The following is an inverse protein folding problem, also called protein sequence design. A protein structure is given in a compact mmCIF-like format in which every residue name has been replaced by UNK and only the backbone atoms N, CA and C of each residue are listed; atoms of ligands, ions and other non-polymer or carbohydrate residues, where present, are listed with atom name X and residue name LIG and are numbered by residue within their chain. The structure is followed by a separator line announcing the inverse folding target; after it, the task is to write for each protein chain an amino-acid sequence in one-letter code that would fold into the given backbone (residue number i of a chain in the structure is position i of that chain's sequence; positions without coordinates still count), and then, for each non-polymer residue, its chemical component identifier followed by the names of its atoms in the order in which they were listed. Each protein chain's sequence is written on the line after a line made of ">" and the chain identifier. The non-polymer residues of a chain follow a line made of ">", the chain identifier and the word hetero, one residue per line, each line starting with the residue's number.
data_IF_870381577426
#
_entry.id   IF_870381577426
#
_cell.length_a   1.000
_cell.length_b   1.000
_cell.length_c   1.000
_cell.angle_alpha   90.00
_cell.angle_beta   90.00
_cell.angle_gamma   90.00
#
_symmetry.space_group_name_H-M   'P 1'
#
loop_
_entity.id
_entity.type
_entity.pdbx_description
1 polymer ?
#
# COMPACT_ATOMS: atom_id res chain seq x y z
N UNK A 1 18.84 2.14 -16.02
CA UNK A 1 17.73 1.42 -16.37
C UNK A 1 16.88 1.36 -15.16
N UNK A 2 15.21 1.29 -15.29
CA UNK A 2 14.76 1.13 -14.03
C UNK A 2 14.55 -0.63 -14.70
N UNK A 3 14.84 -1.63 -13.23
CA UNK A 3 14.69 -2.84 -13.41
C UNK A 3 12.75 -3.09 -13.92
N UNK A 4 12.61 -3.97 -14.76
CA UNK A 4 11.24 -4.90 -14.01
C UNK A 4 10.91 -5.36 -13.05
N UNK A 5 9.49 -5.47 -12.46
CA UNK A 5 9.10 -5.71 -11.40
C UNK A 5 9.44 -6.80 -11.31
N UNK A 6 9.58 -7.95 -11.89
CA UNK A 6 9.83 -9.35 -11.60
C UNK A 6 11.32 -9.69 -10.84
N UNK A 7 12.28 -8.31 -11.95
CA UNK A 7 13.44 -8.49 -11.35
C UNK A 7 13.40 -8.03 -10.32
N UNK A 8 12.75 -6.69 -9.89
CA UNK A 8 12.68 -6.49 -8.85
C UNK A 8 12.49 -7.55 -6.86
N UNK A 9 11.55 -8.08 -7.91
CA UNK A 9 11.01 -8.76 -6.90
C UNK A 9 12.03 -9.88 -6.15
N UNK A 10 12.38 -10.38 -7.24
CA UNK A 10 14.06 -11.33 -7.29
C UNK A 10 14.98 -10.79 -6.35
N UNK A 11 15.31 -9.65 -7.11
CA UNK A 11 16.86 -9.02 -6.82
C UNK A 11 16.81 -8.01 -5.41
N UNK A 12 15.48 -7.37 -5.13
CA UNK A 12 15.31 -6.43 -4.06
C UNK A 12 15.80 -5.15 -4.38
N UNK A 13 16.47 -4.72 -3.73
CA UNK A 13 16.85 -2.78 -4.30
C UNK A 13 18.42 -2.90 -4.59
N UNK A 14 18.99 -4.58 -4.60
CA UNK A 14 20.10 -4.43 -4.94
C UNK A 14 21.22 -3.24 -4.60
N UNK A 15 20.66 -2.73 -3.67
CA UNK A 15 21.82 -1.74 -2.94
C UNK A 15 22.66 -2.52 -1.59
N UNK A 16 22.40 -3.70 -1.31
CA UNK A 16 22.88 -4.09 -0.23
C UNK A 16 24.64 -4.30 -0.15
N UNK A 17 24.59 -3.78 1.03
CA UNK A 17 26.51 -3.99 1.90
C UNK A 17 26.02 -5.36 2.54
N UNK A 18 26.59 -6.20 2.18
CA UNK A 18 26.96 -7.47 3.68
C UNK A 18 28.28 -7.34 3.37
N UNK A 19 28.77 -7.41 4.08
CA UNK A 19 30.71 -7.61 4.15
C UNK A 19 31.05 -8.89 3.85
N UNK A 20 30.03 -10.08 3.88
CA UNK A 20 30.08 -10.85 3.44
C UNK A 20 30.15 -11.71 2.40
N UNK A 21 29.06 -10.94 1.48
CA UNK A 21 28.72 -11.05 0.28
C UNK A 21 27.11 -11.70 0.46
N UNK A 22 26.66 -12.44 1.28
CA UNK A 22 25.39 -13.02 1.16
C UNK A 22 24.19 -12.56 0.28
N UNK A 23 23.73 -13.39 -0.77
CA UNK A 23 22.88 -13.14 -1.52
C UNK A 23 21.44 -13.26 -1.18
N UNK A 24 21.14 -13.14 0.11
CA UNK A 24 19.68 -13.12 0.98
C UNK A 24 20.21 -12.31 1.59
N UNK A 25 19.43 -11.45 2.06
CA UNK A 25 19.60 -10.31 2.97
C UNK A 25 19.70 -10.94 4.39
N UNK A 26 20.62 -10.83 5.07
CA UNK A 26 20.42 -11.54 6.33
C UNK A 26 19.55 -10.72 7.57
N UNK A 27 19.65 -11.24 8.60
CA UNK A 27 18.48 -10.69 9.58
C UNK A 27 19.37 -10.46 10.87
N UNK A 28 18.87 -9.33 11.02
CA UNK A 28 19.82 -8.20 12.29
C UNK A 28 18.80 -8.33 13.29
N UNK A 29 19.10 -9.50 13.79
CA UNK A 29 18.06 -9.88 15.24
C UNK A 29 18.56 -8.43 16.13
N UNK A 30 18.30 -7.51 16.73
CA UNK A 30 19.38 -6.78 17.95
C UNK A 30 18.28 -5.58 17.66
N UNK A 31 18.60 -4.73 18.98
CA UNK A 31 17.80 -3.77 19.16
C UNK A 31 18.55 -2.54 19.28
N UNK A 32 19.57 -2.56 19.67
CA UNK A 32 20.62 -1.41 19.52
C UNK A 32 21.77 -2.02 18.68
N UNK A 33 22.63 -0.70 18.10
CA UNK A 33 23.85 -1.12 17.67
C UNK A 33 24.77 -0.07 18.08
N UNK A 34 26.31 -1.01 18.21
CA UNK A 34 27.22 -0.17 18.52
C UNK A 34 28.11 0.95 17.88
N UNK A 35 28.35 2.46 18.44
CA UNK A 35 29.16 2.95 17.87
C UNK A 35 30.67 2.86 17.33
N UNK A 36 31.31 3.00 16.48
CA UNK A 36 32.94 3.40 16.51
C UNK A 36 33.58 4.27 17.17
N UNK A 37 32.16 5.17 17.64
CA UNK A 37 33.29 5.90 18.84
C UNK A 37 32.41 7.77 18.85
N UNK A 38 32.85 7.95 19.82
CA UNK A 38 31.62 9.29 20.06
C UNK A 38 31.58 10.00 18.47
N UNK A 39 30.39 10.54 18.94
CA UNK A 39 29.75 11.11 17.50
C UNK A 39 29.68 10.52 16.05
N UNK A 40 30.28 8.74 15.92
CA UNK A 40 30.26 8.34 15.11
C UNK A 40 29.55 7.30 15.14
N UNK A 41 28.30 6.94 14.15
CA UNK A 41 27.49 5.69 13.85
C UNK A 41 28.13 4.94 12.73
N UNK A 42 27.46 4.21 12.62
CA UNK A 42 27.25 2.77 11.46
C UNK A 42 26.19 3.12 10.36
N UNK A 43 25.55 4.39 10.59
CA UNK A 43 24.25 4.50 10.21
C UNK A 43 22.86 3.97 10.95
N UNK A 44 23.26 2.94 11.54
CA UNK A 44 21.81 2.58 12.65
C UNK A 44 22.23 2.70 14.18
N UNK A 45 21.71 2.88 14.56
CA UNK A 45 21.97 3.43 16.57
C UNK A 45 20.22 2.39 17.04
N UNK A 46 19.18 1.93 16.79
CA UNK A 46 18.26 1.66 17.16
C UNK A 46 17.16 0.70 16.43
N UNK A 47 16.63 -0.35 16.59
CA UNK A 47 16.25 -0.84 15.57
C UNK A 47 15.05 -0.81 15.60
N UNK A 48 13.65 0.23 16.37
CA UNK A 48 12.91 1.12 15.95
C UNK A 48 12.71 1.96 14.86
N UNK A 49 13.85 2.64 15.14
CA UNK A 49 14.55 3.85 14.38
C UNK A 49 14.47 3.15 12.96
N UNK A 50 15.39 2.27 12.70
CA UNK A 50 15.95 2.06 11.52
C UNK A 50 16.72 0.10 11.68
N UNK A 51 16.20 -0.73 10.79
CA UNK A 51 17.15 -1.95 10.97
C UNK A 51 17.33 -2.52 9.80
N UNK A 52 18.79 -2.87 9.18
CA UNK A 52 18.90 -3.60 7.59
C UNK A 52 18.37 -3.80 6.88
N UNK A 53 17.86 -5.25 8.02
CA UNK A 53 16.65 -5.68 7.16
C UNK A 53 15.33 -5.37 6.80
N UNK A 54 14.80 -4.62 7.93
CA UNK A 54 13.70 -3.71 7.35
C UNK A 54 13.94 -2.81 6.43
N UNK A 55 15.23 -2.43 6.08
CA UNK A 55 15.38 -1.07 5.34
C UNK A 55 15.47 -1.70 3.72
N UNK A 56 15.81 -2.90 3.77
CA UNK A 56 15.54 -3.70 2.52
C UNK A 56 14.17 -4.23 1.75
N UNK A 57 13.09 -4.37 2.85
CA UNK A 57 12.28 -4.49 2.41
C UNK A 57 11.11 -3.05 2.45
N UNK A 58 11.55 -2.08 2.80
CA UNK A 58 11.03 -1.24 2.61
C UNK A 58 11.42 -0.36 1.34
N UNK A 59 12.87 -0.73 0.55
CA UNK A 59 13.37 -0.44 -0.59
C UNK A 59 12.75 -1.06 -1.39
N UNK A 60 12.41 -2.19 -1.39
CA UNK A 60 12.16 -3.29 -2.07
C UNK A 60 10.77 -3.02 -2.92
N UNK A 61 9.65 -2.78 -1.45
CA UNK A 61 8.77 -1.77 -1.76
C UNK A 61 8.18 -1.03 -2.70
N UNK A 62 9.15 0.04 -1.67
CA UNK A 62 9.30 2.17 -2.89
C UNK A 62 9.73 1.04 -4.50
N UNK A 63 10.63 0.53 -4.72
CA UNK A 63 11.06 0.18 -6.04
C UNK A 63 9.96 -0.37 -6.65
N UNK A 64 8.65 -1.12 -6.28
CA UNK A 64 7.90 -1.97 -6.89
C UNK A 64 6.52 -1.34 -6.79
N UNK A 65 6.78 -0.21 -5.86
CA UNK A 65 5.51 0.96 -5.98
C UNK A 65 6.10 2.40 -6.90
N UNK A 66 7.17 1.83 -7.44
CA UNK A 66 7.81 3.24 -8.08
C UNK A 66 7.71 4.60 -7.12
N UNK A 67 7.95 4.52 -5.83
CA UNK A 67 7.80 5.60 -4.89
C UNK A 67 9.50 5.74 -4.49
N UNK A 68 9.62 6.97 -3.83
CA UNK A 68 11.18 7.43 -3.14
C UNK A 68 11.34 6.57 -2.34
N UNK A 69 9.97 7.01 -1.20
CA UNK A 69 10.45 6.09 0.31
C UNK A 69 9.29 4.85 0.46
N UNK A 70 9.50 3.61 1.43
CA UNK A 70 8.38 3.48 1.99
C UNK A 70 8.87 2.95 3.87
N UNK A 71 7.79 2.89 4.23
CA UNK A 71 7.55 2.70 6.26
C UNK A 71 6.75 1.25 5.90
N UNK A 72 7.88 0.14 6.77
CA UNK A 72 7.40 -1.13 7.05
C UNK A 72 6.53 -0.82 8.56
N UNK A 73 5.19 -1.65 8.54
CA UNK A 73 4.80 -1.26 9.96
C UNK A 73 4.15 -2.92 10.34
N UNK A 74 3.85 -2.88 11.59
CA UNK A 74 3.43 -4.27 12.43
C UNK A 74 2.53 -5.16 12.01
N UNK A 75 1.21 -4.29 10.82
CA UNK A 75 0.14 -4.27 10.31
C UNK A 75 -0.19 -4.09 9.10
N UNK A 76 -1.46 -4.14 8.61
CA UNK A 76 -2.26 -2.74 7.93
C UNK A 76 -2.79 -1.93 8.34
N UNK A 77 -3.48 -2.12 9.28
CA UNK A 77 -4.05 -1.33 10.33
C UNK A 77 -2.97 -0.14 10.79
N UNK A 78 -1.56 -0.86 11.12
CA UNK A 78 -1.08 -0.04 11.89
C UNK A 78 -0.55 1.44 10.94
N UNK A 79 -0.27 0.76 9.65
CA UNK A 79 -0.05 1.51 8.65
C UNK A 79 -1.17 2.72 8.11
N UNK A 80 -2.17 2.10 8.28
CA UNK A 80 -3.43 3.07 8.00
C UNK A 80 -3.28 4.26 9.29
N UNK A 81 -3.35 3.82 10.50
CA UNK A 81 -3.74 4.36 11.82
C UNK A 81 -2.35 5.78 11.83
N UNK A 82 -1.21 4.93 11.59
CA UNK A 82 0.19 5.86 11.37
C UNK A 82 -0.27 7.16 10.51
N UNK A 83 -0.80 6.70 9.14
CA UNK A 83 -1.26 7.58 8.32
C UNK A 83 -2.56 8.43 8.67
N UNK A 84 -3.45 7.98 9.33
CA UNK A 84 -4.41 8.96 10.04
C UNK A 84 -3.62 9.90 11.22
N UNK A 85 -2.68 9.98 11.47
CA UNK A 85 -1.91 10.79 12.76
C UNK A 85 -1.43 12.22 11.55
N UNK A 86 -1.31 12.23 10.55
CA UNK A 86 -1.08 13.39 9.75
C UNK A 86 -2.24 14.44 9.56
N UNK A 87 -3.50 13.92 9.98
CA UNK A 87 -4.46 14.86 9.79
C UNK A 87 -5.02 15.59 11.99
N UNK A 88 -5.19 16.58 11.54
CA UNK A 88 -5.48 17.30 12.62
C UNK A 88 -7.72 17.09 12.70
N UNK A 89 -7.73 17.44 14.20
CA UNK A 89 -9.22 17.75 14.55
C UNK A 89 -10.03 18.95 13.36
N UNK A 90 -11.13 18.66 12.69
CA UNK A 90 -12.05 19.58 12.19
C UNK A 90 -11.30 19.09 10.68
N UNK A 91 -10.05 18.04 9.95
CA UNK A 91 -10.03 17.62 9.40
C UNK A 91 -11.17 16.81 8.36
N UNK A 92 -11.79 16.63 6.81
CA UNK A 92 -12.91 15.62 6.64
C UNK A 92 -11.90 15.02 5.60
N UNK A 93 -12.14 13.81 5.21
CA UNK A 93 -11.43 12.71 4.07
C UNK A 93 -13.19 12.05 3.45
N UNK A 94 -12.72 12.07 2.21
CA UNK A 94 -13.31 11.13 1.48
C UNK A 94 -13.19 9.59 1.38
N UNK A 95 -13.98 8.69 1.27
CA UNK A 95 -13.26 7.39 1.56
C UNK A 95 -14.35 6.54 0.08
N UNK A 96 -13.71 5.57 -0.70
CA UNK A 96 -14.45 4.36 -1.10
C UNK A 96 -15.93 3.83 0.01
N UNK A 97 -17.26 3.85 -0.35
CA UNK A 97 -17.85 3.35 0.62
C UNK A 97 -17.95 2.02 1.05
N UNK A 98 -17.29 1.54 -0.28
CA UNK A 98 -17.08 -0.10 -0.27
C UNK A 98 -15.38 -0.61 -0.25
N UNK A 99 -15.20 -0.60 0.96
CA UNK A 99 -13.40 -0.83 1.55
C UNK A 99 -13.90 -2.08 3.06
N UNK A 100 -12.11 -2.21 3.08
CA UNK A 100 -11.96 -3.01 4.30
C UNK A 100 -12.83 -2.38 5.42
N UNK A 101 -13.46 -3.15 6.17
CA UNK A 101 -14.08 -2.94 7.73
C UNK A 101 -13.17 -2.72 8.55
N UNK A 102 -11.95 -3.41 8.56
CA UNK A 102 -10.98 -2.57 9.72
C UNK A 102 -11.10 -1.01 9.90
N UNK A 103 -10.88 -0.54 8.51
CA UNK A 103 -10.54 0.88 8.27
C UNK A 103 -11.95 1.73 8.53
N UNK A 104 -12.94 0.84 8.21
CA UNK A 104 -13.93 1.74 8.59
C UNK A 104 -14.34 1.65 10.43
N UNK A 105 -14.08 0.38 10.57
CA UNK A 105 -14.04 0.93 12.02
C UNK A 105 -12.98 1.53 13.28
N UNK A 106 -11.75 1.75 12.19
CA UNK A 106 -11.18 2.86 12.88
C UNK A 106 -11.54 4.15 12.87
N UNK A 107 -12.34 4.52 11.77
CA UNK A 107 -12.58 6.01 11.29
C UNK A 107 -13.69 6.35 12.24
N UNK A 108 -14.73 5.20 12.24
CA UNK A 108 -16.29 5.25 13.19
C UNK A 108 -15.86 5.39 14.59
N UNK A 109 -14.31 4.77 15.56
CA UNK A 109 -14.04 4.90 16.79
C UNK A 109 -13.05 5.52 16.88
N UNK A 110 -11.50 5.60 16.66
CA UNK A 110 -10.27 6.24 16.69
C UNK A 110 -10.30 7.52 16.24
N UNK A 111 -10.97 7.66 14.75
CA UNK A 111 -10.42 8.99 14.27
C UNK A 111 -12.11 10.01 14.45
N UNK A 112 -12.94 9.39 14.93
CA UNK A 112 -14.17 10.08 15.12
C UNK A 112 -13.85 10.75 16.58
N UNK A 113 -12.66 10.32 17.38
CA UNK A 113 -12.31 10.48 18.95
C UNK A 113 -11.52 11.88 19.03
N UNK A 114 -11.04 11.68 17.83
CA UNK A 114 -9.97 12.61 17.45
C UNK A 114 -10.76 14.27 16.02
N UNK A 115 -11.88 14.25 16.29
CA UNK A 115 -12.64 15.12 15.82
C UNK A 115 -12.33 14.96 14.05
N UNK A 116 -11.99 13.91 13.83
CA UNK A 116 -12.12 13.87 12.14
C UNK A 116 -13.04 13.29 11.25
N UNK A 117 -13.51 14.07 10.70
CA UNK A 117 -15.04 13.27 9.81
C UNK A 117 -14.22 12.09 8.50
N UNK A 118 -14.98 11.27 8.13
CA UNK A 118 -14.94 10.51 7.09
C UNK A 118 -16.41 10.26 6.30
N UNK A 119 -16.74 11.10 5.49
CA UNK A 119 -17.72 10.53 4.57
C UNK A 119 -17.29 9.48 3.22
N UNK A 120 -18.23 8.21 3.36
CA UNK A 120 -17.67 7.42 2.40
C UNK A 120 -18.64 7.53 1.48
N UNK A 121 -18.12 7.60 0.17
CA UNK A 121 -19.46 7.81 -1.52
C UNK A 121 -18.90 6.84 -2.46
N UNK A 122 -19.63 6.42 -4.04
CA UNK A 122 -19.06 5.51 -4.30
C UNK A 122 -18.43 6.53 -5.79
N UNK A 123 -17.15 6.01 -5.29
CA UNK A 123 -15.71 6.32 -5.61
C UNK A 123 -15.25 6.08 -6.95
N UNK A 124 -16.29 4.97 -7.79
CA UNK A 124 -16.46 4.63 -9.14
C UNK A 124 -16.98 5.93 -10.07
N UNK A 125 -17.30 6.80 -9.72
CA UNK A 125 -17.84 7.83 -10.01
C UNK A 125 -17.40 9.32 -9.40
N UNK A 126 -16.51 9.63 -10.32
CA UNK A 126 -15.82 11.44 -10.06
C UNK A 126 -16.60 11.92 -9.64
N UNK A 127 -18.16 12.37 -10.16
CA UNK A 127 -18.49 13.50 -10.14
C UNK A 127 -19.64 13.19 -8.27
N UNK A 128 -19.26 12.55 -8.08
CA UNK A 128 -19.75 11.70 -6.44
C UNK A 128 -18.81 12.01 -5.52
N UNK A 129 -17.55 12.36 -5.80
CA UNK A 129 -16.54 12.51 -5.25
C UNK A 129 -16.41 13.99 -5.14
N UNK A 130 -16.57 14.73 -6.37
CA UNK A 130 -16.32 15.92 -6.07
C UNK A 130 -17.64 16.67 -5.13
N UNK A 131 -18.87 16.16 -5.56
CA UNK A 131 -19.72 16.12 -4.83
C UNK A 131 -19.73 16.52 -3.29
N UNK A 132 -19.07 15.19 -2.68
CA UNK A 132 -18.65 15.40 -1.51
C UNK A 132 -16.85 16.32 -0.89
N UNK A 133 -16.97 17.33 -1.89
CA UNK A 133 -15.82 18.04 -1.11
C UNK A 133 -16.36 19.21 -0.47
N UNK A 134 -15.79 18.91 0.52
CA UNK A 134 -15.88 20.48 1.49
C UNK A 134 -14.36 21.22 1.42
N UNK A 135 -14.85 22.40 2.27
CA UNK A 135 -13.54 23.16 2.68
C UNK A 135 -12.29 22.72 3.10
N UNK A 136 -12.76 21.94 4.16
CA UNK A 136 -11.87 21.24 5.21
C UNK A 136 -11.12 19.74 5.04
N UNK A 137 -11.88 19.52 3.65
CA UNK A 137 -11.37 17.78 3.09
C UNK A 137 -10.22 18.22 2.60
N UNK A 138 -9.11 17.60 3.30
CA UNK A 138 -7.47 17.19 3.03
C UNK A 138 -7.06 16.32 2.52
N UNK A 139 -8.12 14.61 2.46
CA UNK A 139 -7.92 13.81 1.65
C UNK A 139 -8.60 13.36 0.86
N UNK A 140 -8.56 12.09 -0.50
CA UNK A 140 -9.62 11.11 -0.85
C UNK A 140 -8.86 9.61 -0.28
N UNK A 141 -9.42 8.76 0.14
CA UNK A 141 -8.89 7.16 0.19
C UNK A 141 -9.61 6.49 -0.47
N UNK A 142 -8.87 5.75 -1.46
CA UNK A 142 -9.58 4.47 -2.60
C UNK A 142 -8.45 3.60 -2.29
N UNK A 143 -9.92 2.63 -1.99
CA UNK A 143 -9.90 0.94 -2.00
C UNK A 143 -10.09 0.90 -3.74
N UNK A 144 -9.47 0.95 -4.25
CA UNK A 144 -9.65 0.18 -5.94
C UNK A 144 -8.35 -0.97 -6.49
N UNK A 145 -9.20 -2.05 -6.76
CA UNK A 145 -10.63 -2.54 -6.98
C UNK A 145 -10.89 -2.63 -5.41
N UNK A 146 -12.33 -2.01 -5.16
CA UNK A 146 -12.67 -2.45 -4.13
C UNK A 146 -13.34 -3.62 -3.40
N UNK A 147 -13.03 -4.13 -2.04
CA UNK A 147 -13.75 -5.23 -1.51
C UNK A 147 -15.19 -5.38 -0.33
N UNK A 148 -15.92 -6.10 -0.96
CA UNK A 148 -16.21 -7.17 -2.30
C UNK A 148 -16.10 -7.00 -3.43
N UNK A 149 -16.79 -5.75 -3.35
CA UNK A 149 -17.75 -5.40 -5.08
C UNK A 149 -17.02 -5.36 -5.99
N UNK A 150 -15.62 -5.01 -5.95
CA UNK A 150 -15.24 -5.31 -7.18
C UNK A 150 -15.27 -3.66 -7.87
N UNK A 151 -15.54 -2.67 -7.00
CA UNK A 151 -15.81 -1.29 -8.25
C UNK A 151 -14.51 -0.80 -8.32
N UNK A 152 -14.53 -0.44 -10.23
CA UNK A 152 -13.00 0.63 -10.06
C UNK A 152 -13.37 1.81 -9.99
N UNK A 153 -12.41 2.66 -9.61
CA UNK A 153 -11.86 3.72 -9.39
C UNK A 153 -10.69 4.58 -10.22
N UNK A 154 -11.36 5.71 -11.30
CA UNK A 154 -10.29 6.25 -12.19
C UNK A 154 -9.75 6.99 -11.05
N UNK A 155 -7.86 6.42 -10.81
CA UNK A 155 -7.30 7.00 -9.62
C UNK A 155 -6.48 8.11 -10.37
N UNK A 156 -6.02 8.20 -11.67
CA UNK A 156 -6.12 9.96 -12.67
C UNK A 156 -6.39 10.66 -12.35
N UNK A 157 -7.98 10.74 -12.42
CA UNK A 157 -8.87 11.74 -12.52
C UNK A 157 -9.48 11.98 -11.39
N UNK A 158 -9.36 11.28 -9.99
CA UNK A 158 -9.26 11.47 -8.96
C UNK A 158 -8.14 12.16 -8.11
N UNK A 159 -6.91 11.61 -8.73
CA UNK A 159 -5.59 12.09 -8.19
C UNK A 159 -5.86 14.26 -8.89
N UNK A 160 -6.19 14.25 -9.91
CA UNK A 160 -6.22 15.49 -10.54
C UNK A 160 -7.59 16.81 -9.98
N UNK A 161 -8.40 15.55 -9.32
CA UNK A 161 -9.67 16.30 -8.57
C UNK A 161 -9.19 16.70 -7.23
N UNK A 162 -8.68 16.06 -6.79
CA UNK A 162 -7.95 15.68 -5.16
C UNK A 162 -6.87 16.54 -5.30
N UNK A 163 -6.06 16.67 -5.90
CA UNK A 163 -4.95 18.59 -6.28
C UNK A 163 -5.23 19.62 -6.37
N UNK A 164 -6.02 19.64 -7.42
CA UNK A 164 -7.09 20.81 -7.95
C UNK A 164 -7.64 21.51 -6.30
N UNK A 165 -8.12 20.76 -5.45
CA UNK A 165 -8.64 20.94 -4.33
C UNK A 165 -7.81 21.30 -3.31
N UNK A 166 -6.36 21.12 -3.12
CA UNK A 166 -5.31 20.79 -2.56
C UNK A 166 -5.67 20.00 -1.13
N UNK A 167 -6.04 18.75 -2.03
CA UNK A 167 -6.11 17.70 -0.92
C UNK A 167 -5.41 16.68 -1.46
N UNK A 168 -4.90 15.40 -0.47
CA UNK A 168 -3.63 14.21 -0.69
C UNK A 168 -4.83 13.29 -1.45
N UNK A 169 -4.44 12.58 -2.41
CA UNK A 169 -4.96 10.91 -2.87
C UNK A 169 -4.08 9.74 -2.35
N UNK A 170 -4.93 9.39 -1.51
CA UNK A 170 -4.00 8.03 -1.09
C UNK A 170 -4.84 6.41 -1.56
N UNK A 171 -4.05 5.69 -1.86
CA UNK A 171 -4.52 4.63 -2.35
C UNK A 171 -3.98 3.50 -1.73
N UNK A 172 -5.59 2.49 -1.95
CA UNK A 172 -5.07 1.13 -0.89
C UNK A 172 -5.01 0.32 -2.14
N UNK A 173 -3.50 -0.48 -2.11
CA UNK A 173 -3.47 -1.23 -3.00
C UNK A 173 -2.95 -2.86 -3.19
N UNK A 174 -4.19 -3.23 -1.71
CA UNK A 174 -3.25 -4.47 -1.41
C UNK A 174 -3.84 -5.83 -2.09
N UNK A 175 -5.10 -5.24 -3.33
CA UNK A 175 -5.46 -6.22 -3.62
C UNK A 175 -4.83 -6.42 -5.09
N UNK A 176 -4.34 -5.57 -5.64
CA UNK A 176 -3.59 -5.70 -7.31
C UNK A 176 -2.11 -5.89 -7.14
N UNK A 177 -1.90 -5.16 -5.81
CA UNK A 177 -0.41 -5.21 -5.38
C UNK A 177 0.53 -4.51 -6.39
N UNK A 178 1.90 -4.25 -5.88
CA UNK A 178 2.35 -3.31 -7.22
C UNK A 178 3.02 -3.85 -8.08
N UNK A 179 2.96 -5.28 -8.17
CA UNK A 179 2.66 -5.62 -9.35
C UNK A 179 2.01 -5.47 -10.50
N UNK A 180 0.60 -5.09 -10.16
CA UNK A 180 -0.59 -5.24 -11.69
C UNK A 180 -0.49 -3.72 -11.70
N UNK A 181 -0.87 -3.13 -10.29
CA UNK A 181 -1.56 -1.26 -10.25
C UNK A 181 0.09 -0.77 -9.57
N UNK A 182 0.16 0.74 -9.58
CA UNK A 182 1.46 1.46 -9.65
C UNK A 182 0.48 2.61 -9.37
N UNK A 183 -0.45 3.08 -8.02
CA UNK A 183 -0.94 4.46 -8.20
C UNK A 183 -0.24 5.25 -7.50
N UNK A 184 0.80 5.74 -7.50
CA UNK A 184 2.01 6.40 -7.72
C UNK A 184 2.44 7.31 -8.97
N UNK A 185 2.20 6.59 -9.92
CA UNK A 185 2.47 6.73 -10.76
C UNK A 185 1.30 7.48 -11.89
N UNK A 186 0.11 7.03 -11.16
CA UNK A 186 -1.70 7.81 -11.69
C UNK A 186 -1.61 8.78 -10.58
N UNK A 187 -0.83 9.05 -9.88
CA UNK A 187 -0.81 10.67 -9.21
C UNK A 187 -1.34 10.54 -7.61
N UNK A 188 -0.89 9.15 -7.28
CA UNK A 188 -1.25 9.02 -5.81
C UNK A 188 -0.25 9.90 -5.18
N UNK A 189 -0.56 10.24 -3.82
CA UNK A 189 0.71 10.88 -2.81
C UNK A 189 1.17 10.05 -1.53
N UNK A 190 -0.08 8.47 -1.29
CA UNK A 190 0.88 7.54 -0.43
C UNK A 190 -0.50 6.67 -0.99
N UNK A 191 0.43 5.48 -1.08
CA UNK A 191 -0.13 4.15 -1.37
C UNK A 191 -0.06 3.35 0.27
N UNK A 192 -0.98 2.63 0.24
CA UNK A 192 -1.33 1.94 1.30
C UNK A 192 -0.75 0.32 1.12
N UNK A 193 -0.29 -0.54 1.99
CA UNK A 193 -0.59 -1.79 1.74
C UNK A 193 -0.55 -2.60 3.03
N UNK A 194 -1.94 -3.46 2.64
CA UNK A 194 -1.56 -5.01 3.83
C UNK A 194 -0.89 -5.98 3.30
N UNK A 195 0.54 -5.64 3.94
CA UNK A 195 1.72 -6.80 3.40
C UNK A 195 1.43 -8.16 3.80
N UNK A 196 0.65 -8.54 4.23
CA UNK A 196 -0.20 -9.77 5.32
C UNK A 196 -0.71 -10.09 3.87
N UNK A 197 -1.29 -9.99 2.80
CA UNK A 197 -1.95 -10.46 1.84
C UNK A 197 -1.14 -10.90 0.60
N UNK A 198 -0.87 -10.22 -0.59
CA UNK A 198 -0.15 -11.10 -1.27
C UNK A 198 0.99 -10.63 -1.65
N UNK A 199 2.03 -9.41 -0.94
CA UNK A 199 3.15 -9.01 -0.66
C UNK A 199 4.30 -10.13 -0.30
N UNK A 200 3.13 -10.43 0.83
CA UNK A 200 4.18 -12.01 1.51
C UNK A 200 3.31 -13.32 0.92
N UNK A 201 2.13 -13.34 0.73
CA UNK A 201 1.82 -14.30 0.58
C UNK A 201 1.74 -15.89 0.52
N UNK A 202 2.14 -16.28 1.94
CA UNK A 202 2.65 -17.52 2.34
C UNK A 202 1.21 -17.53 3.56
N UNK A 203 0.43 -16.63 4.27
CA UNK A 203 -0.50 -16.54 5.35
C UNK A 203 0.38 -17.20 6.62
N UNK A 204 2.10 -16.28 7.13
CA UNK A 204 2.62 -16.62 8.40
C UNK A 204 3.07 -15.74 8.91
N UNK A 205 3.25 -14.11 8.41
CA UNK A 205 3.53 -12.94 8.60
C UNK A 205 2.34 -12.31 8.57
N UNK A 206 2.28 -10.80 9.77
CA UNK A 206 1.39 -9.59 9.05
C UNK A 206 2.25 -8.57 8.94
N UNK A 207 1.75 -7.65 8.05
CA UNK A 207 2.73 -6.88 7.71
C UNK A 207 2.04 -5.49 6.95
N UNK A 208 2.30 -4.16 6.98
CA UNK A 208 1.99 -2.77 6.29
C UNK A 208 2.62 -2.23 5.65
N UNK A 209 2.71 -1.18 4.40
CA UNK A 209 3.36 -0.42 4.21
C UNK A 209 2.54 1.20 3.88
N UNK A 210 3.35 2.00 3.98
CA UNK A 210 3.24 3.37 3.46
C UNK A 210 4.09 3.76 2.33
N UNK A 211 3.94 3.64 1.13
CA UNK A 211 4.74 4.39 -0.05
C UNK A 211 4.22 5.69 -0.51
N UNK A 212 5.37 6.40 -0.96
CA UNK A 212 5.17 7.87 -0.86
C UNK A 212 6.85 8.26 -1.92
N UNK A 213 6.30 9.23 -2.46
CA UNK A 213 7.17 9.91 -3.82
C UNK A 213 8.02 11.39 -3.23
N UNK A 214 6.66 11.83 -2.25
CA UNK A 214 7.53 13.48 -1.73
C UNK A 214 8.33 12.87 -0.65
N UNK A 215 9.57 13.85 -0.43
CA UNK A 215 10.25 13.26 0.82
C UNK A 215 9.51 14.48 2.13
N UNK A 216 9.33 14.94 2.07
CA UNK A 216 8.40 16.19 3.15
C UNK A 216 7.32 15.15 3.70
N UNK A 217 6.53 14.90 2.65
CA UNK A 217 5.43 13.83 3.24
C UNK A 217 6.04 12.55 4.12
N UNK A 218 7.10 11.71 3.44
CA UNK A 218 7.64 11.30 3.88
C UNK A 218 8.79 11.62 5.62
N UNK A 219 9.50 12.26 5.46
CA UNK A 219 9.41 13.14 6.97
C UNK A 219 8.32 13.26 7.99
N UNK A 220 7.51 13.64 7.69
CA UNK A 220 6.39 13.63 8.35
C UNK A 220 5.75 12.35 8.95
N UNK A 221 5.11 11.47 8.36
CA UNK A 221 5.19 10.18 8.45
C UNK A 221 6.25 9.17 9.21
N UNK A 222 7.13 9.66 8.54
CA UNK A 222 8.68 8.84 9.44
C UNK A 222 8.59 9.28 10.87
N UNK A 223 8.45 10.65 11.42
CA UNK A 223 7.92 11.28 12.40
C UNK A 223 7.45 10.41 13.56
N UNK A 224 5.99 9.93 13.08
CA UNK A 224 4.84 9.34 13.55
C UNK A 224 5.58 7.94 13.76
N UNK A 225 5.89 7.20 12.41
CA UNK A 225 6.23 5.84 12.72
C UNK A 225 7.51 5.73 13.57
N UNK A 226 8.31 6.33 13.96
CA UNK A 226 9.26 6.43 15.10
C UNK A 226 8.55 6.72 16.35
N UNK A 227 7.70 7.45 16.42
CA UNK A 227 7.02 7.95 17.65
C UNK A 227 6.17 7.09 18.06
N UNK A 228 5.38 6.22 17.14
CA UNK A 228 4.38 5.48 17.64
C UNK A 228 4.93 3.76 18.01
N UNK A 229 6.02 3.78 17.39
CA UNK A 229 6.46 2.81 17.27
C UNK A 229 6.55 1.15 16.86
N UNK A 230 4.92 1.47 15.66
CA UNK A 230 4.47 0.40 15.38
C UNK A 230 5.22 -0.40 14.15
N UNK A 231 6.43 -0.65 13.99
CA UNK A 231 7.39 -1.12 13.37
C UNK A 231 7.28 -2.51 13.03
N UNK A 232 7.80 -2.73 11.87
CA UNK A 232 7.76 -4.15 11.21
C UNK A 232 9.00 -4.70 12.30
N UNK A 233 8.89 -6.56 12.51
CA UNK A 233 10.14 -6.96 13.15
C UNK A 233 11.10 -7.29 12.28
N UNK A 234 12.06 -7.73 12.77
CA UNK A 234 13.40 -7.92 11.21
C UNK A 234 13.28 -9.50 11.00
N UNK A 235 12.33 -10.69 11.76
CA UNK A 235 12.05 -11.57 11.07
C UNK A 235 11.39 -11.48 9.86
N UNK A 236 9.69 -10.78 10.62
CA UNK A 236 9.11 -10.35 9.70
C UNK A 236 9.36 -9.89 8.42
N UNK A 237 10.07 -8.98 8.75
CA UNK A 237 10.88 -8.32 7.59
C UNK A 237 11.45 -9.31 6.37
N UNK A 238 12.64 -10.21 7.06
CA UNK A 238 12.93 -11.12 6.24
C UNK A 238 11.89 -12.32 5.43
N UNK A 239 11.00 -12.57 6.18
CA UNK A 239 9.65 -13.71 5.58
C UNK A 239 8.95 -12.56 4.75
N UNK A 240 8.82 -11.44 4.57
CA UNK A 240 8.54 -10.91 3.51
C UNK A 240 9.67 -10.49 2.45
N UNK A 241 10.67 -10.22 2.62
CA UNK A 241 11.22 -10.48 1.20
C UNK A 241 11.43 -11.49 0.63
N UNK A 242 11.00 -12.40 1.39
CA UNK A 242 11.33 -14.19 1.14
C UNK A 242 10.19 -13.84 -0.09
N UNK A 243 9.00 -13.87 0.65
CA UNK A 243 7.71 -13.65 0.08
C UNK A 243 7.49 -12.99 -1.59
N UNK A 244 7.53 -11.78 -1.62
CA UNK A 244 7.75 -10.74 -2.36
C UNK A 244 8.87 -11.65 -3.75
N UNK A 245 9.47 -12.77 -3.55
CA UNK A 245 10.50 -13.20 -4.48
C UNK A 245 9.51 -14.27 -5.81
N UNK A 246 8.40 -14.31 -4.92
CA UNK A 246 7.76 -15.47 -5.82
C UNK A 246 6.04 -14.29 -5.79
N UNK A 247 6.64 -12.80 -5.66
CA UNK A 247 5.20 -12.74 -6.26
C UNK A 247 4.39 -12.18 -7.16
N UNK A 248 5.66 -12.37 -8.54
CA UNK A 248 5.36 -12.40 -9.73
C UNK A 248 4.63 -13.46 -10.41
N UNK A 249 5.27 -14.56 -10.33
CA UNK A 249 4.52 -16.15 -10.43
C UNK A 249 2.82 -15.93 -9.91
N UNK A 250 2.77 -15.37 -8.59
CA UNK A 250 1.91 -16.14 -7.96
C UNK A 250 0.59 -14.78 -8.39
N UNK A 251 1.04 -13.86 -8.85
CA UNK A 251 0.08 -12.78 -9.16
C UNK A 251 -0.47 -13.41 -10.65
N UNK A 252 0.48 -13.42 -11.46
CA UNK A 252 0.02 -14.15 -12.82
C UNK A 252 -0.56 -15.59 -12.61
N UNK A 253 -1.24 -16.17 -12.02
CA UNK A 253 -0.99 -17.66 -11.75
C UNK A 253 -2.47 -17.66 -11.18
N UNK A 254 -2.81 -16.48 -9.79
CA UNK A 254 -3.91 -16.05 -9.42
C UNK A 254 -4.91 -15.49 -10.73
N UNK A 255 -4.38 -14.51 -11.66
CA UNK A 255 -4.88 -13.83 -12.57
C UNK A 255 -5.41 -14.48 -13.17
N UNK A 256 -5.30 -15.45 -14.07
CA UNK A 256 -5.28 -16.84 -14.63
C UNK A 256 -6.71 -17.96 -14.24
N UNK A 257 -6.16 -18.16 -12.58
CA UNK A 257 -7.06 -19.01 -12.23
C UNK A 257 -8.31 -18.32 -11.81
N UNK A 258 -8.12 -16.89 -11.55
CA UNK A 258 -9.77 -16.39 -11.41
C UNK A 258 -10.38 -16.03 -12.25
N UNK A 259 -9.35 -15.59 -13.13
CA UNK A 259 -10.25 -15.09 -14.95
C UNK A 259 -10.99 -16.45 -15.19
N UNK A 260 -10.41 -17.89 -14.97
CA UNK A 260 -11.15 -19.09 -15.58
C UNK A 260 -12.01 -19.39 -14.65
N UNK A 261 -12.29 -19.39 -13.35
CA UNK A 261 -13.35 -19.35 -12.77
C UNK A 261 -14.64 -18.31 -12.63
N UNK A 262 -13.84 -16.92 -12.99
CA UNK A 262 -15.31 -16.15 -13.58
C UNK A 262 -15.41 -16.19 -14.88
N UNK A 263 -15.56 -16.66 -15.89
CA UNK A 263 -15.94 -17.06 -16.87
C UNK A 263 -16.73 -18.64 -16.54
N UNK A 264 -16.17 -19.90 -15.72
CA UNK A 264 -16.93 -20.80 -15.47
C UNK A 264 -18.11 -20.52 -14.72
N UNK A 265 -18.28 -19.05 -13.64
CA UNK A 265 -19.77 -18.77 -12.80
C UNK A 265 -20.28 -18.03 -13.93
N UNK A 266 -20.18 -17.45 -15.05
CA UNK A 266 -21.01 -16.45 -16.00
C UNK A 266 -21.88 -17.53 -16.52
N UNK A 267 -21.65 -18.85 -16.61
CA UNK A 267 -22.07 -20.07 -17.41
C UNK A 267 -23.26 -20.71 -16.58
N UNK A 268 -23.60 -20.39 -14.79
CA UNK A 268 -24.17 -21.34 -14.22
C UNK A 268 -25.25 -20.60 -14.02
N UNK A 269 -26.80 -21.25 -14.55
CA UNK A 269 -27.99 -20.73 -14.06
C UNK A 269 -28.44 -20.43 -13.34
N UNK A 270 -27.44 -20.95 -11.85
CA UNK A 270 -27.90 -20.13 -10.84
C UNK A 270 -27.11 -19.01 -10.39
N UNK A 271 -26.20 -18.27 -10.96
CA UNK A 271 -25.35 -17.23 -10.28
C UNK A 271 -25.78 -16.30 -11.55
N UNK A 272 -26.62 -15.05 -11.12
CA UNK A 272 -27.30 -14.00 -11.64
C UNK A 272 -26.01 -12.77 -12.16
N UNK A 273 -24.83 -12.71 -11.14
CA UNK A 273 -24.02 -12.02 -11.71
C UNK A 273 -22.61 -12.28 -11.06
N UNK A 274 -21.50 -12.15 -11.96
CA UNK A 274 -20.09 -12.36 -11.31
C UNK A 274 -19.16 -11.15 -11.17
N UNK A 275 -18.86 -10.58 -10.13
CA UNK A 275 -18.30 -9.59 -9.91
C UNK A 275 -16.92 -9.58 -10.13
N UNK A 276 -16.17 -9.55 -11.20
CA UNK A 276 -15.06 -9.47 -11.57
C UNK A 276 -14.30 -8.67 -12.65
N UNK A 277 -12.89 -8.09 -12.56
CA UNK A 277 -12.51 -6.90 -13.10
C UNK A 277 -12.29 -7.49 -14.23
N UNK A 278 -11.68 -8.41 -14.33
CA UNK A 278 -10.91 -9.18 -15.81
C UNK A 278 -12.18 -9.80 -16.79
N UNK A 279 -13.42 -9.60 -16.45
CA UNK A 279 -14.85 -9.90 -17.19
C UNK A 279 -14.80 -8.61 -18.62
N UNK A 280 -15.20 -9.64 -19.68
CA UNK A 280 -15.26 -8.67 -20.72
C UNK A 280 -16.99 -8.01 -20.90
N UNK A 281 -17.30 -8.50 -20.17
CA UNK A 281 -19.23 -8.06 -19.70
C UNK A 281 -19.11 -7.05 -18.79
N UNK A 282 -17.97 -6.77 -17.86
CA UNK A 282 -17.97 -5.17 -17.05
C UNK A 282 -17.63 -4.00 -17.98
N UNK A 283 -18.54 -3.21 -17.49
CA UNK A 283 -18.67 -1.75 -18.16
C UNK A 283 -17.77 -0.72 -17.99
N UNK A 284 -16.92 -1.56 -16.62
CA UNK A 284 -15.52 -0.59 -16.06
C UNK A 284 -14.28 -1.37 -16.44
N UNK A 285 -14.64 -2.13 -18.03
CA UNK A 285 -13.28 -3.03 -18.17
C UNK A 285 -12.00 -2.30 -18.97
N UNK A 286 -12.42 -1.09 -19.55
CA UNK A 286 -11.58 -0.23 -20.26
C UNK A 286 -11.01 0.37 -18.74
N UNK A 287 -11.13 0.94 -18.26
CA UNK A 287 -11.08 1.97 -16.76
C UNK A 287 -9.84 0.82 -16.00
N UNK A 288 -10.10 -0.56 -16.15
CA UNK A 288 -9.39 -1.90 -14.94
C UNK A 288 -8.49 -1.72 -16.17
N UNK A 289 -8.35 -2.16 -17.11
CA UNK A 289 -6.98 -2.62 -18.12
C UNK A 289 -5.99 -1.12 -18.23
N UNK A 290 -6.35 -0.03 -17.55
CA UNK A 290 -5.73 1.39 -17.86
C UNK A 290 -4.56 0.93 -16.24
N UNK A 291 -5.16 0.46 -15.31
CA UNK A 291 -4.52 0.31 -14.26
C UNK A 291 -3.50 -1.07 -14.16
N UNK A 292 -4.08 -1.78 -14.95
CA UNK A 292 -2.71 -3.53 -15.40
C UNK A 292 -1.61 -2.90 -16.31
N UNK A 293 -1.14 -2.13 -15.61
CA UNK A 293 0.39 -2.13 -16.39
C UNK A 293 0.75 -3.58 -17.47
N UNK A 294 0.74 -3.56 -19.13
CA UNK A 294 1.56 -4.44 -19.54
C UNK A 294 3.37 -4.52 -18.80
#
# INVERSE_FOLDING_TARGET
>A
MAFAAETICVQGSNERKDPFGAISMPIYQNAAYAHPGLGKSTGYDYSRCSNPTRDEVQKTVALLEQGTEALAFSTGMAAITAMMEIFSPGDHLIATDDLYGGTLRLWNTISHKNEISVDCVDTSNVGTVKAALRPETKAIYLETPSNPMMKVADIQAIADLAHENGCLLIVDNTFLSPYFQKPLTLGADIVVHSGTKYLEGHNDTLSGFLVVKDNALYDQLYNIYKTTGACLSAIDSWLLLRGIKTLAVRMEQHQKNALAIAHWLEQRPEVEEVYYIGLDSRPDKELSLIHISE
#
